data_IF_395587394489
#
_entry.id   IF_395587394489
#
_cell.length_a   1.000
_cell.length_b   1.000
_cell.length_c   1.000
_cell.angle_alpha   90.00
_cell.angle_beta   90.00
_cell.angle_gamma   90.00
#
_symmetry.space_group_name_H-M   'P 1'
#
loop_
_entity.id
_entity.type
_entity.pdbx_description
1 polymer ?
#
# COMPACT_ATOMS: atom_id res chain seq x y z
N UNK A 1 9.08 -5.10 -14.74
CA UNK A 1 8.80 -3.94 -13.43
C UNK A 1 10.40 -3.66 -12.99
N UNK A 2 10.94 -2.98 -13.34
CA UNK A 2 12.11 -2.69 -12.43
C UNK A 2 12.20 -2.17 -10.68
N UNK A 3 13.12 -2.50 -10.21
CA UNK A 3 13.20 -2.59 -8.36
C UNK A 3 14.15 -1.00 -8.88
N UNK A 4 13.73 0.06 -7.59
CA UNK A 4 14.56 1.09 -7.71
C UNK A 4 15.18 0.84 -6.02
N UNK A 5 16.12 1.76 -5.69
CA UNK A 5 16.50 1.73 -4.34
C UNK A 5 16.27 2.49 -3.67
N UNK A 6 16.10 2.81 -2.15
CA UNK A 6 15.79 3.83 -1.25
C UNK A 6 16.47 4.96 -1.83
N UNK A 7 18.04 4.89 -1.93
CA UNK A 7 18.95 5.93 -2.14
C UNK A 7 17.67 6.71 -3.42
N UNK A 8 17.67 5.97 -4.49
CA UNK A 8 16.82 6.69 -5.28
C UNK A 8 15.82 7.25 -5.43
N UNK A 9 14.91 6.30 -4.43
CA UNK A 9 13.67 7.36 -4.28
C UNK A 9 13.71 8.89 -3.35
N UNK A 10 15.03 7.68 -2.81
CA UNK A 10 14.76 9.81 -2.08
C UNK A 10 15.19 10.91 -2.84
N UNK A 11 16.72 10.52 -3.64
CA UNK A 11 16.73 11.83 -4.22
C UNK A 11 15.73 11.88 -5.22
N UNK A 12 14.71 11.49 -5.47
CA UNK A 12 13.85 11.69 -6.64
C UNK A 12 12.66 12.61 -5.38
N UNK A 13 12.67 12.25 -4.33
CA UNK A 13 11.68 12.96 -3.35
C UNK A 13 11.91 13.68 -2.62
N UNK A 14 13.07 14.18 -2.50
CA UNK A 14 13.97 15.30 -1.43
C UNK A 14 13.74 16.19 -1.10
N UNK A 15 12.88 17.50 -1.98
CA UNK A 15 11.78 17.98 -1.78
C UNK A 15 10.51 18.33 -2.00
N UNK A 16 10.30 17.27 -1.22
CA UNK A 16 8.51 16.67 -1.17
C UNK A 16 8.40 16.80 0.21
N UNK A 17 7.10 16.65 0.83
CA UNK A 17 6.77 16.22 1.99
C UNK A 17 6.18 14.42 2.18
N UNK A 18 7.10 14.35 0.99
CA UNK A 18 7.58 12.22 1.30
C UNK A 18 8.02 12.35 1.55
N UNK A 19 9.55 12.89 1.52
CA UNK A 19 10.85 12.22 1.96
C UNK A 19 10.71 12.25 3.47
N UNK A 20 10.16 12.44 4.28
CA UNK A 20 9.98 12.08 5.81
C UNK A 20 9.59 11.27 6.09
N UNK A 21 8.97 10.27 4.99
CA UNK A 21 7.77 9.03 5.02
C UNK A 21 8.98 7.64 4.53
N UNK A 22 9.96 8.26 4.11
CA UNK A 22 10.77 7.05 3.57
C UNK A 22 12.05 7.48 4.07
N UNK A 23 12.22 8.17 4.52
CA UNK A 23 13.90 8.77 5.22
C UNK A 23 14.08 8.11 6.03
N UNK A 24 13.26 7.41 7.47
CA UNK A 24 13.23 6.18 8.67
C UNK A 24 14.22 5.37 7.57
N UNK A 25 13.34 4.71 6.54
CA UNK A 25 14.06 3.56 6.49
C UNK A 25 15.21 3.15 5.60
N UNK A 26 16.08 3.80 6.19
CA UNK A 26 17.39 3.95 5.91
C UNK A 26 18.11 3.01 7.20
N UNK A 27 18.98 2.11 6.35
CA UNK A 27 19.38 0.78 7.47
C UNK A 27 18.37 -0.17 7.46
N UNK A 28 17.54 -0.32 7.07
CA UNK A 28 16.03 -1.12 6.95
C UNK A 28 15.79 -1.69 5.45
N UNK A 29 17.39 -1.73 4.26
CA UNK A 29 17.04 -2.22 3.19
C UNK A 29 16.57 -3.43 3.01
N UNK A 30 17.22 -4.28 3.38
CA UNK A 30 16.85 -5.95 4.01
C UNK A 30 15.23 -6.43 3.64
N UNK A 31 14.26 -5.18 4.54
CA UNK A 31 13.25 -5.44 5.20
C UNK A 31 12.02 -4.35 3.91
N UNK A 32 12.11 -3.87 2.75
CA UNK A 32 11.77 -2.75 2.19
C UNK A 32 12.08 -3.63 0.53
N UNK A 33 10.87 -2.97 -0.24
CA UNK A 33 10.87 -3.14 -1.53
C UNK A 33 10.46 -1.93 -2.77
N UNK A 34 11.21 -1.02 -3.39
CA UNK A 34 10.62 0.18 -3.93
C UNK A 34 10.75 -0.43 -5.43
N UNK A 35 9.71 0.00 -6.12
CA UNK A 35 9.58 -0.60 -7.90
C UNK A 35 9.47 0.96 -8.50
N UNK A 36 10.36 1.37 -9.65
CA UNK A 36 9.41 2.50 -10.73
C UNK A 36 8.25 2.92 -10.94
N UNK A 37 7.90 4.19 -10.06
CA UNK A 37 6.56 4.67 -10.26
C UNK A 37 6.07 4.64 -11.43
N UNK A 38 4.56 4.29 -11.57
CA UNK A 38 3.75 4.81 -12.81
C UNK A 38 3.80 6.12 -13.57
N UNK A 39 3.97 5.92 -14.87
CA UNK A 39 3.92 7.15 -15.95
C UNK A 39 2.70 7.14 -16.92
N UNK A 40 2.41 7.97 -17.73
CA UNK A 40 1.61 8.93 -18.97
C UNK A 40 0.50 7.09 -19.51
N UNK A 41 2.04 5.90 -19.22
CA UNK A 41 1.56 4.97 -20.11
C UNK A 41 0.64 3.97 -19.41
N UNK A 42 0.33 4.16 -18.15
CA UNK A 42 -0.59 2.99 -17.40
C UNK A 42 -1.61 3.58 -17.35
N UNK A 43 -1.71 4.96 -17.11
CA UNK A 43 -3.29 5.62 -17.14
C UNK A 43 -4.31 4.76 -17.38
N UNK A 44 -4.56 4.52 -18.67
CA UNK A 44 -5.65 2.85 -18.68
C UNK A 44 -5.81 1.58 -17.71
N UNK A 45 -4.58 1.35 -17.18
CA UNK A 45 -4.76 0.59 -16.36
C UNK A 45 -5.16 1.13 -15.12
N UNK A 46 -5.21 2.30 -14.13
CA UNK A 46 -5.52 3.14 -13.30
C UNK A 46 -7.30 3.14 -13.15
N UNK A 47 -7.69 3.45 -15.03
CA UNK A 47 -9.30 3.37 -15.35
C UNK A 47 -10.03 2.10 -15.09
N UNK A 48 -9.28 1.32 -15.49
CA UNK A 48 -9.77 0.06 -15.54
C UNK A 48 -10.35 -0.84 -14.31
N UNK A 49 -9.12 -0.24 -13.05
CA UNK A 49 -9.20 -0.53 -11.91
C UNK A 49 -10.57 0.19 -10.65
N UNK A 50 -10.50 1.61 -11.81
CA UNK A 50 -11.72 2.53 -11.29
C UNK A 50 -13.34 1.62 -11.90
N UNK A 51 -12.90 1.49 -12.82
CA UNK A 51 -14.21 0.81 -13.68
C UNK A 51 -14.32 -0.37 -12.68
N UNK A 52 -13.72 -1.25 -12.12
CA UNK A 52 -13.58 -2.31 -11.33
C UNK A 52 -14.84 -2.02 -10.03
N UNK A 53 -13.99 -1.25 -8.67
CA UNK A 53 -14.45 -0.67 -7.79
C UNK A 53 -15.67 0.39 -7.46
N UNK A 54 -15.41 1.16 -8.73
CA UNK A 54 -17.16 2.19 -8.86
C UNK A 54 -16.44 3.23 -8.17
N UNK A 55 -15.43 3.71 -8.03
CA UNK A 55 -15.02 4.70 -7.39
C UNK A 55 -13.61 5.37 -7.97
N UNK A 56 -13.14 6.67 -7.69
CA UNK A 56 -11.97 6.95 -8.43
C UNK A 56 -10.76 6.61 -7.48
N UNK A 57 -9.54 6.50 -7.75
CA UNK A 57 -8.25 6.15 -6.83
C UNK A 57 -8.22 7.31 -5.57
N UNK A 58 -8.09 7.19 -4.90
CA UNK A 58 -7.19 8.35 -3.77
C UNK A 58 -6.29 9.01 -4.22
N UNK A 59 -6.43 10.28 -3.91
CA UNK A 59 -5.13 11.08 -4.78
C UNK A 59 -3.86 10.30 -3.84
N UNK A 60 -3.63 10.17 -2.52
CA UNK A 60 -2.94 9.91 -1.80
C UNK A 60 -2.07 8.63 -2.24
N UNK A 61 -3.01 7.19 -2.95
CA UNK A 61 -2.95 6.72 -3.33
C UNK A 61 -1.96 6.65 -4.89
N UNK A 62 -2.78 7.62 -5.65
CA UNK A 62 -1.95 7.69 -7.01
C UNK A 62 -0.42 8.14 -6.38
N UNK A 63 -0.34 9.71 -5.86
CA UNK A 63 0.96 9.82 -5.34
C UNK A 63 1.98 8.87 -5.13
N UNK A 64 1.24 7.99 -3.88
CA UNK A 64 2.51 7.10 -4.20
C UNK A 64 2.92 5.71 -4.98
N UNK A 65 1.99 5.32 -5.89
CA UNK A 65 2.19 4.59 -7.17
C UNK A 65 3.30 5.79 -8.28
N UNK A 66 2.63 6.58 -8.14
CA UNK A 66 3.79 7.73 -8.86
C UNK A 66 5.25 8.07 -8.40
N UNK A 67 5.68 7.59 -7.38
CA UNK A 67 6.50 7.41 -6.66
C UNK A 67 7.47 6.14 -6.38
N UNK A 68 6.40 4.92 -6.22
CA UNK A 68 6.82 3.88 -6.41
C UNK A 68 5.44 2.70 -7.12
N UNK A 69 5.33 2.25 -7.82
CA UNK A 69 4.69 1.45 -8.67
C UNK A 69 4.44 0.11 -7.44
N UNK A 70 3.29 0.18 -6.15
CA UNK A 70 3.70 -0.94 -5.08
C UNK A 70 4.79 -1.18 -4.51
N UNK A 71 4.37 -1.30 -2.88
CA UNK A 71 6.26 -1.02 -2.17
C UNK A 71 5.50 -2.51 -0.81
N UNK A 72 7.01 -2.61 -0.70
CA UNK A 72 7.11 -3.52 0.77
C UNK A 72 7.76 -2.68 1.52
N UNK A 73 7.54 -2.73 2.93
CA UNK A 73 7.30 -1.96 3.98
C UNK A 73 7.18 -3.32 5.30
N UNK A 74 8.27 -3.35 5.68
CA UNK A 74 8.42 -4.77 6.79
C UNK A 74 7.17 -6.09 6.35
N UNK A 75 6.39 -5.90 6.75
CA UNK A 75 5.39 -6.79 6.55
C UNK A 75 3.75 -6.21 6.20
N UNK A 76 4.02 -5.15 5.30
CA UNK A 76 2.84 -4.23 4.83
C UNK A 76 4.00 -4.25 3.47
N UNK A 77 2.61 -5.03 2.53
CA UNK A 77 2.90 -4.72 0.69
C UNK A 77 1.83 -4.38 0.31
N UNK A 78 1.99 -3.36 -0.75
CA UNK A 78 1.32 -2.21 -1.28
C UNK A 78 0.91 -2.64 -2.71
N UNK A 79 0.31 -3.13 -3.20
CA UNK A 79 -0.01 -3.78 -4.32
C UNK A 79 0.32 -2.70 -5.40
N UNK A 80 0.72 -3.55 -6.96
CA UNK A 80 1.52 -3.17 -7.79
C UNK A 80 0.36 -2.48 -8.80
N UNK A 81 0.07 -1.64 -9.54
CA UNK A 81 -0.78 -1.15 -11.06
C UNK A 81 0.17 -2.35 -12.23
N UNK A 82 -0.19 -3.32 -12.92
CA UNK A 82 -0.13 -4.48 -13.80
C UNK A 82 -0.66 -4.59 -14.43
N UNK A 83 0.00 -5.05 -15.95
CA UNK A 83 -1.13 -5.19 -16.99
C UNK A 83 -1.67 -6.96 -17.20
N UNK A 84 -0.68 -7.57 -16.23
CA UNK A 84 -0.78 -9.08 -16.07
C UNK A 84 -1.97 -9.37 -15.13
N UNK A 85 -3.13 -9.79 -15.41
CA UNK A 85 -4.51 -10.14 -14.98
C UNK A 85 -4.16 -11.23 -13.87
N UNK A 86 -2.71 -11.82 -13.75
CA UNK A 86 -2.89 -13.40 -13.10
C UNK A 86 -1.62 -12.51 -11.74
N UNK A 87 -1.35 -11.16 -11.61
CA UNK A 87 0.10 -11.08 -11.21
C UNK A 87 -1.03 -10.91 -9.83
N UNK A 88 -0.80 -11.99 -8.85
CA UNK A 88 -1.14 -11.93 -7.33
C UNK A 88 -0.72 -10.89 -6.18
N UNK A 89 0.04 -9.93 -6.82
CA UNK A 89 0.13 -8.65 -5.96
C UNK A 89 0.06 -7.40 -7.24
N UNK A 90 -0.97 -7.56 -7.88
CA UNK A 90 -1.40 -7.04 -8.91
C UNK A 90 -2.78 -5.97 -8.59
N UNK A 91 -2.79 -5.02 -8.54
CA UNK A 91 -4.28 -4.61 -8.20
C UNK A 91 -5.19 -4.40 -8.89
N UNK A 92 -4.95 -5.10 -10.41
CA UNK A 92 -6.30 -5.85 -11.19
C UNK A 92 -6.68 -6.83 -10.77
N UNK A 93 -5.71 -7.97 -10.38
CA UNK A 93 -5.80 -9.12 -10.04
C UNK A 93 -6.62 -9.07 -8.49
N UNK A 94 -6.12 -8.25 -7.56
CA UNK A 94 -6.77 -8.68 -6.19
C UNK A 94 -8.06 -7.30 -6.44
N UNK A 95 -8.69 -7.24 -7.63
CA UNK A 95 -9.98 -6.02 -7.43
C UNK A 95 -10.93 -6.73 -8.27
N UNK A 96 -10.49 -7.34 -9.53
CA UNK A 96 -11.14 -8.08 -10.19
C UNK A 96 -11.63 -9.65 -10.55
N UNK A 97 -10.46 -10.27 -10.04
CA UNK A 97 -10.44 -11.83 -10.10
C UNK A 97 -10.93 -12.30 -8.77
N UNK A 98 -10.57 -11.71 -7.88
CA UNK A 98 -10.64 -11.55 -6.29
C UNK A 98 -10.53 -13.16 -5.58
N UNK A 99 -9.72 -13.91 -5.35
CA UNK A 99 -9.44 -15.17 -4.62
C UNK A 99 -9.67 -14.53 -3.14
N UNK A 100 -8.93 -13.54 -2.65
CA UNK A 100 -8.94 -12.74 -1.37
C UNK A 100 -10.10 -12.11 -0.83
N UNK A 101 -10.92 -11.17 -1.86
CA UNK A 101 -11.98 -10.63 -1.60
C UNK A 101 -13.20 -11.51 -0.90
N UNK A 102 -13.75 -13.42 -2.16
CA UNK A 102 -14.44 -13.79 -1.65
C UNK A 102 -13.84 -14.65 -0.37
N UNK A 103 -12.42 -14.73 -0.04
CA UNK A 103 -12.25 -15.64 1.10
C UNK A 103 -12.46 -14.98 1.82
N UNK A 104 -12.14 -13.22 2.35
CA UNK A 104 -12.12 -13.06 3.22
C UNK A 104 -13.39 -12.02 3.65
N UNK A 105 -14.54 -11.96 2.85
CA UNK A 105 -15.58 -11.78 2.41
C UNK A 105 -15.38 -10.06 2.51
N UNK A 106 -14.55 -9.62 1.33
CA UNK A 106 -14.65 -7.94 1.62
C UNK A 106 -15.27 -7.42 0.34
N UNK A 107 -15.89 -6.58 0.95
CA UNK A 107 -17.38 -6.07 0.23
C UNK A 107 -17.28 -5.37 -1.50
N UNK A 108 -17.75 -5.62 -2.00
CA UNK A 108 -17.60 -5.12 -3.22
C UNK A 108 -16.97 -3.81 -3.81
N UNK A 109 -17.66 -2.68 -2.46
CA UNK A 109 -17.14 -1.04 -2.67
C UNK A 109 -15.92 -0.77 -2.23
N UNK A 110 -14.61 -1.71 -2.06
CA UNK A 110 -13.88 -1.32 -1.44
C UNK A 110 -12.47 -1.66 -1.81
N UNK A 111 -11.87 -1.01 -2.43
CA UNK A 111 -10.56 -1.16 -3.48
C UNK A 111 -9.84 -2.13 -2.38
N UNK A 112 -9.45 -2.85 -2.77
CA UNK A 112 -7.95 -3.51 -2.14
C UNK A 112 -6.73 -2.93 -2.46
N UNK A 113 -6.07 -2.48 -2.14
CA UNK A 113 -4.98 -1.37 -2.17
C UNK A 113 -3.50 -2.47 -1.62
N UNK A 114 -3.66 -3.61 -0.95
CA UNK A 114 -1.85 -3.95 -0.24
C UNK A 114 -2.71 -5.00 1.03
N UNK A 115 -1.59 -5.61 1.65
CA UNK A 115 -2.17 -6.60 2.90
C UNK A 115 -0.93 -5.59 3.82
N UNK A 116 -1.17 -6.26 5.13
CA UNK A 116 -0.08 -6.08 6.10
C UNK A 116 -0.25 -7.89 6.63
N UNK A 117 1.05 -8.45 6.33
CA UNK A 117 0.38 -9.84 7.15
C UNK A 117 -0.10 -10.92 6.20
N UNK A 118 -0.28 -12.05 6.94
CA UNK A 118 -1.58 -12.74 6.96
C UNK A 118 -2.56 -11.79 8.07
N UNK A 119 -2.86 -11.22 8.89
CA UNK A 119 -3.86 -10.54 9.52
C UNK A 119 -4.76 -9.65 8.80
N UNK A 120 -4.28 -8.41 7.70
CA UNK A 120 -4.79 -7.50 7.21
C UNK A 120 -4.70 -7.23 5.80
N UNK A 121 -6.01 -7.04 4.97
CA UNK A 121 -5.96 -6.82 4.20
C UNK A 121 -6.21 -5.14 4.17
N UNK A 122 -5.54 -4.02 3.17
CA UNK A 122 -5.67 -2.76 3.59
C UNK A 122 -6.44 -2.27 1.99
N UNK A 123 -7.68 -1.96 2.32
CA UNK A 123 -8.59 -1.40 1.76
C UNK A 123 -8.57 -0.14 1.32
N UNK A 124 -9.31 0.76 0.69
CA UNK A 124 -9.30 2.29 0.56
C UNK A 124 -11.00 1.89 0.27
N UNK A 125 -12.11 2.64 0.89
CA UNK A 125 -13.17 3.05 1.24
C UNK A 125 -13.87 4.04 1.38
N UNK A 126 -15.33 4.04 0.83
CA UNK A 126 -16.20 5.53 0.65
C UNK A 126 -17.23 5.21 1.82
N UNK A 127 -17.53 6.05 2.60
CA UNK A 127 -18.07 5.70 3.60
C UNK A 127 -19.47 6.64 2.96
N UNK A 128 -21.11 6.44 3.56
CA UNK A 128 -22.27 6.79 2.98
C UNK A 128 -22.30 8.52 2.53
N UNK A 129 -21.76 9.30 3.33
CA UNK A 129 -21.23 10.76 2.77
C UNK A 129 -20.39 11.38 2.02
N UNK A 130 -19.48 9.78 1.50
CA UNK A 130 -18.44 10.15 0.41
C UNK A 130 -17.14 10.48 1.00
N UNK A 131 -16.53 10.63 2.29
CA UNK A 131 -15.35 10.39 2.86
C UNK A 131 -14.92 8.73 2.25
N UNK A 132 -13.53 9.16 1.84
CA UNK A 132 -12.29 8.18 1.93
C UNK A 132 -11.72 8.42 3.04
N UNK A 133 -11.72 6.57 3.63
CA UNK A 133 -10.80 6.10 4.40
C UNK A 133 -10.16 4.71 3.87
N UNK A 134 -8.90 4.54 4.55
CA UNK A 134 -8.24 3.43 4.18
C UNK A 134 -8.84 2.36 5.74
N UNK A 135 -8.82 1.10 5.90
CA UNK A 135 -8.98 0.41 6.70
C UNK A 135 -8.12 -0.94 6.81
N UNK A 136 -8.00 -1.36 7.69
CA UNK A 136 -7.13 -3.06 7.99
C UNK A 136 -8.61 -3.61 8.04
N UNK A 137 -8.41 -4.81 6.99
CA UNK A 137 -9.51 -5.20 7.45
C UNK A 137 -9.03 -6.82 7.57
N UNK A 138 -9.37 -7.41 8.90
CA UNK A 138 -8.92 -8.39 9.97
C UNK A 138 -9.56 -9.29 9.01
N UNK A 139 -8.14 -10.63 9.12
CA UNK A 139 -8.93 -11.37 7.67
C UNK A 139 -9.18 -12.94 8.51
N UNK A 140 -9.12 -12.78 9.95
CA UNK A 140 -9.87 -13.88 10.76
C UNK A 140 -10.92 -13.42 10.98
N UNK A 141 -11.51 -11.59 11.49
CA UNK A 141 -13.08 -11.57 11.96
C UNK A 141 -13.75 -11.20 11.11
N UNK A 142 -13.19 -11.07 10.01
CA UNK A 142 -13.93 -10.51 8.81
C UNK A 142 -14.49 -9.15 8.59
N UNK A 143 -13.97 -8.19 8.90
CA UNK A 143 -14.48 -6.86 9.24
C UNK A 143 -13.60 -5.90 9.61
N UNK A 144 -13.70 -4.84 9.10
CA UNK A 144 -12.85 -3.79 9.37
C UNK A 144 -12.51 -3.30 10.64
N UNK A 145 -11.04 -3.53 11.10
CA UNK A 145 -10.77 -3.50 12.17
C UNK A 145 -10.22 -1.77 12.41
N UNK A 146 -9.12 -1.69 11.65
CA UNK A 146 -8.38 -0.04 11.60
C UNK A 146 -8.98 0.80 10.89
N UNK A 147 -9.14 2.30 10.87
CA UNK A 147 -9.26 2.97 10.53
C UNK A 147 -8.66 4.29 10.21
N UNK A 148 -7.95 4.76 8.89
CA UNK A 148 -7.16 5.78 8.97
C UNK A 148 -7.52 6.88 7.85
N UNK A 149 -7.18 8.21 7.80
CA UNK A 149 -7.53 8.92 6.65
C UNK A 149 -7.00 8.87 5.55
N UNK A 150 -5.33 8.56 5.74
CA UNK A 150 -4.83 8.62 4.40
C UNK A 150 -4.19 7.29 4.34
N UNK A 151 -3.74 6.78 3.49
CA UNK A 151 -2.77 5.64 3.02
C UNK A 151 -1.28 5.82 3.75
N UNK A 152 -0.78 7.38 3.74
CA UNK A 152 0.57 7.45 4.64
C UNK A 152 0.44 7.32 5.73
N UNK A 153 -0.52 7.33 6.46
CA UNK A 153 -0.59 7.05 7.90
C UNK A 153 -0.38 5.39 8.17
N UNK A 154 -0.94 4.43 7.21
CA UNK A 154 -1.04 3.16 6.96
C UNK A 154 0.34 2.82 7.61
N UNK A 155 1.19 3.56 6.33
CA UNK A 155 2.85 3.27 5.81
C UNK A 155 3.46 3.76 7.21
N UNK A 156 3.01 4.89 7.84
CA UNK A 156 3.70 5.08 8.81
C UNK A 156 3.71 4.47 10.41
N UNK A 157 2.53 4.26 10.19
CA UNK A 157 2.31 3.29 11.22
C UNK A 157 2.87 2.27 11.47
N UNK A 158 3.08 1.47 10.14
CA UNK A 158 3.80 0.00 9.98
C UNK A 158 5.29 0.46 10.28
N UNK A 159 5.83 1.66 9.69
CA UNK A 159 7.23 1.92 9.99
C UNK A 159 7.62 2.23 11.43
N UNK A 160 6.78 3.13 11.86
CA UNK A 160 6.90 3.32 13.49
C UNK A 160 7.13 2.23 14.22
N UNK A 161 6.24 1.27 14.15
CA UNK A 161 6.21 -0.22 14.75
C UNK A 161 7.20 -0.92 14.53
N UNK A 162 7.72 -0.68 13.22
CA UNK A 162 9.08 -2.06 13.42
C UNK A 162 10.56 -0.98 13.78
N UNK A 163 10.34 0.17 13.41
CA UNK A 163 11.77 1.24 13.91
C UNK A 163 11.40 1.31 15.26
N UNK A 164 10.67 1.22 16.15
CA UNK A 164 10.90 1.48 17.65
C UNK A 164 10.89 0.03 18.13
N UNK A 165 10.54 -1.35 18.01
CA UNK A 165 10.33 -2.39 18.03
C UNK A 165 12.06 -2.86 17.43
N UNK A 166 12.63 -2.32 16.96
CA UNK A 166 13.92 -2.37 16.56
C UNK A 166 15.20 -1.76 17.37
N UNK A 167 14.73 -0.54 17.73
CA UNK A 167 15.20 0.50 18.36
C UNK A 167 15.31 0.01 19.95
N UNK A 168 14.11 -0.35 20.68
CA UNK A 168 14.34 -1.20 21.53
C UNK A 168 14.85 -2.69 21.89
N UNK A 169 15.01 -2.97 20.71
CA UNK A 169 16.06 -4.31 20.55
C UNK A 169 17.24 -4.44 20.59
N UNK A 170 18.14 -3.23 20.82
CA UNK A 170 19.61 -2.85 20.76
C UNK A 170 19.84 -2.75 22.15
N UNK A 171 19.14 -1.98 23.33
CA UNK A 171 19.28 -1.67 24.53
C UNK A 171 19.25 -2.69 25.42
N UNK A 172 18.66 -4.40 25.03
CA UNK A 172 19.31 -5.37 26.16
C UNK A 172 20.32 -6.25 25.60
N UNK A 173 21.47 -6.06 25.11
CA UNK A 173 22.23 -7.09 25.03
C UNK A 173 23.68 -6.17 25.31
N UNK A 174 23.88 -5.54 26.79
CA UNK A 174 24.86 -4.82 27.16
C UNK A 174 24.72 -6.04 28.56
#
# INVERSE_FOLDING_TARGET
MNEISLEELLAVIEDTDYYPLFRPLLGYEDFIKFYEGIDDSMEHLLDEVQDLVGFEFPGDLIHVLLMTNGAKFFDLTLYQLTEDDNDKNGLYYNNATAPTRKEFNIPENYLIVGKSSDLFVVCATLDEEGYLSYVLWDTKNKEAGIVYDYLVEVIMAEIDYYTGAFSEGEEDEE
#
